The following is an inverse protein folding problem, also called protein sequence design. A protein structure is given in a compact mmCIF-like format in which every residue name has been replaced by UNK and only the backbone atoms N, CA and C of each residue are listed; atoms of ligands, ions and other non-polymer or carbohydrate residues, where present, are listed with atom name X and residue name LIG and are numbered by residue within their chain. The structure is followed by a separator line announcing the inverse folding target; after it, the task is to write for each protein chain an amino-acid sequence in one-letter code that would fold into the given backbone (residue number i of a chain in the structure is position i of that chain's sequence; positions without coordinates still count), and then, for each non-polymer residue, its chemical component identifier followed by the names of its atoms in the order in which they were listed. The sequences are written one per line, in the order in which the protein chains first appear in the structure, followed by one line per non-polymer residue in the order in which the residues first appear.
data_IF_733579395129
#
_entry.id   IF_733579395129
#
_cell.length_a   1.000
_cell.length_b   1.000
_cell.length_c   1.000
_cell.angle_alpha   90.00
_cell.angle_beta   90.00
_cell.angle_gamma   90.00
#
_symmetry.space_group_name_H-M   'P 1'
#
loop_
_entity.id
_entity.type
_entity.pdbx_description
1 polymer ?
#
# COMPACT_ATOMS: atom_id res chain seq x y z
N UNK A 1 -14.33 0.01 -20.94
CA UNK A 1 -14.91 0.61 -20.15
C UNK A 1 -13.57 1.89 -20.05
N UNK A 2 -13.99 3.32 -19.82
CA UNK A 2 -12.94 4.35 -20.54
C UNK A 2 -11.47 4.16 -19.65
N UNK A 3 -10.83 4.32 -20.39
CA UNK A 3 -9.02 4.37 -19.96
C UNK A 3 -9.17 5.62 -20.55
N UNK A 4 -9.69 6.59 -19.74
CA UNK A 4 -9.31 8.12 -19.86
C UNK A 4 -7.67 8.18 -19.39
N UNK A 5 -7.07 8.02 -20.37
CA UNK A 5 -5.99 8.68 -20.58
C UNK A 5 -5.52 9.66 -18.97
N UNK A 6 -5.16 8.99 -18.05
CA UNK A 6 -4.11 9.63 -16.99
C UNK A 6 -2.93 10.34 -18.00
N UNK A 7 -3.28 11.68 -17.95
CA UNK A 7 -2.00 12.16 -18.38
C UNK A 7 -0.62 11.39 -17.69
N UNK A 8 0.21 10.84 -18.86
CA UNK A 8 1.47 9.81 -18.13
C UNK A 8 2.26 11.26 -18.54
N UNK A 9 1.99 11.77 -17.02
CA UNK A 9 3.24 13.35 -16.47
C UNK A 9 4.56 11.90 -17.19
N UNK A 10 5.13 12.34 -17.93
CA UNK A 10 6.50 11.82 -17.89
C UNK A 10 7.44 12.41 -16.90
N UNK A 11 7.43 11.49 -16.16
CA UNK A 11 8.59 11.71 -15.17
C UNK A 11 10.23 12.22 -15.74
N UNK A 12 10.22 13.41 -15.80
CA UNK A 12 11.57 14.04 -16.21
C UNK A 12 11.86 14.22 -15.00
N UNK A 13 13.70 14.45 -14.73
CA UNK A 13 14.56 14.35 -14.22
C UNK A 13 14.73 16.21 -14.35
N UNK A 14 13.87 16.65 -13.18
CA UNK A 14 13.38 18.10 -12.63
C UNK A 14 13.68 18.35 -11.57
N UNK A 15 13.77 19.26 -10.88
CA UNK A 15 13.84 19.88 -9.14
C UNK A 15 12.38 19.86 -9.11
N UNK A 16 11.74 20.58 -9.26
CA UNK A 16 9.90 20.49 -9.61
C UNK A 16 9.46 18.76 -9.38
N UNK A 17 9.54 17.85 -10.08
CA UNK A 17 9.32 16.53 -10.41
C UNK A 17 10.18 15.88 -8.87
N UNK A 18 11.24 16.29 -8.56
CA UNK A 18 12.12 15.43 -7.51
C UNK A 18 11.48 15.85 -6.09
N UNK A 19 10.87 17.44 -6.17
CA UNK A 19 10.34 17.49 -5.13
C UNK A 19 9.24 17.06 -4.54
N UNK A 20 7.87 17.09 -5.70
CA UNK A 20 6.93 16.68 -6.25
C UNK A 20 7.03 15.13 -5.27
N UNK A 21 7.88 14.11 -6.22
CA UNK A 21 7.66 12.66 -5.77
C UNK A 21 8.26 12.47 -4.53
N UNK A 22 8.88 12.89 -3.92
CA UNK A 22 9.58 12.95 -2.36
C UNK A 22 8.51 13.47 -1.69
N UNK A 23 8.03 14.52 -1.89
CA UNK A 23 6.34 14.85 -1.04
C UNK A 23 5.09 13.76 -1.07
N UNK A 24 4.98 13.40 -2.32
CA UNK A 24 4.29 12.01 -3.33
C UNK A 24 4.44 10.98 -1.71
N UNK A 25 5.67 10.75 -1.65
CA UNK A 25 6.32 9.47 -0.67
C UNK A 25 6.07 9.97 0.32
N UNK A 26 6.15 11.12 0.82
CA UNK A 26 5.47 11.38 2.36
C UNK A 26 3.91 10.94 2.42
N UNK A 27 3.32 11.20 1.82
CA UNK A 27 1.72 11.16 2.07
C UNK A 27 1.33 9.49 1.77
N UNK A 28 2.23 8.85 0.24
CA UNK A 28 1.62 7.47 0.27
C UNK A 28 2.63 6.42 1.25
N UNK A 29 3.19 7.25 2.32
CA UNK A 29 4.04 6.29 3.49
C UNK A 29 2.63 5.77 4.44
N UNK A 30 1.59 7.42 4.16
CA UNK A 30 0.67 6.83 5.65
C UNK A 30 -0.12 5.55 4.94
N UNK A 31 -0.05 4.57 4.19
CA UNK A 31 -0.66 3.65 3.90
C UNK A 31 0.08 2.38 4.04
N UNK A 32 1.63 2.69 4.65
CA UNK A 32 2.40 1.72 5.23
C UNK A 32 1.94 1.59 6.96
N UNK A 33 1.59 2.64 7.04
CA UNK A 33 1.20 2.69 8.95
C UNK A 33 -0.16 2.27 9.05
N UNK A 34 -1.05 2.51 8.20
CA UNK A 34 -2.58 2.70 8.60
C UNK A 34 -3.55 1.16 8.08
N UNK A 35 -3.48 0.35 8.54
CA UNK A 35 -4.11 -0.60 7.38
C UNK A 35 -5.79 -0.30 7.05
N UNK A 36 -5.81 -0.73 6.02
CA UNK A 36 -7.23 -1.01 5.21
C UNK A 36 -6.93 0.61 3.93
N UNK A 37 -5.49 0.81 4.14
CA UNK A 37 -5.46 2.36 3.36
C UNK A 37 -4.28 1.29 2.01
N UNK A 38 -5.04 1.60 0.85
CA UNK A 38 -3.71 1.12 -0.59
C UNK A 38 -2.87 2.08 -0.93
N UNK A 39 -2.06 1.54 -1.12
CA UNK A 39 -0.81 2.67 -1.72
C UNK A 39 -1.31 2.90 -3.21
N UNK A 40 -1.77 1.78 -3.92
CA UNK A 40 -1.63 1.87 -5.34
C UNK A 40 -2.97 3.01 -5.48
N UNK A 41 -4.14 3.11 -4.61
CA UNK A 41 -4.96 4.29 -4.62
C UNK A 41 -4.54 5.56 -4.56
N UNK A 42 -3.69 5.50 -3.85
CA UNK A 42 -3.28 7.09 -3.48
C UNK A 42 -2.37 7.55 -4.59
N UNK A 43 -1.58 6.79 -5.01
CA UNK A 43 -0.83 7.47 -6.52
C UNK A 43 -1.78 7.31 -7.46
N UNK A 44 -2.92 6.78 -7.50
CA UNK A 44 -3.55 6.72 -8.51
C UNK A 44 -4.68 7.98 -8.70
N UNK A 45 -5.34 8.63 -7.14
CA UNK A 45 -5.66 9.81 -7.22
C UNK A 45 -4.79 10.84 -6.85
N UNK A 46 -3.08 10.69 -6.78
CA UNK A 46 -1.80 11.51 -7.23
C UNK A 46 -2.05 11.78 -8.37
N UNK A 47 -2.05 10.58 -9.72
CA UNK A 47 -1.92 10.62 -10.73
C UNK A 47 -0.49 10.23 -11.19
N UNK A 48 -0.14 9.85 -10.63
CA UNK A 48 1.09 9.27 -10.71
C UNK A 48 1.61 7.58 -9.94
N UNK A 49 0.54 6.70 -10.42
CA UNK A 49 0.90 5.31 -10.30
C UNK A 49 1.19 4.88 -11.77
N UNK A 50 1.09 5.32 -12.34
CA UNK A 50 1.64 4.42 -14.11
C UNK A 50 2.88 4.98 -13.69
N UNK A 51 3.20 6.56 -13.39
CA UNK A 51 4.63 6.93 -13.85
C UNK A 51 5.32 5.98 -13.31
N UNK A 52 5.57 5.90 -11.40
CA UNK A 52 6.38 5.22 -10.45
C UNK A 52 6.24 3.87 -10.87
N UNK A 53 5.04 2.97 -11.11
CA UNK A 53 5.48 1.76 -11.68
C UNK A 53 5.86 1.62 -12.94
N UNK A 54 5.60 2.64 -14.07
CA UNK A 54 6.96 2.37 -14.99
C UNK A 54 8.12 2.96 -15.01
N UNK A 55 8.65 3.73 -13.88
CA UNK A 55 9.44 3.88 -13.00
C UNK A 55 11.06 2.74 -12.39
N UNK A 56 9.82 2.11 -11.64
CA UNK A 56 10.30 0.99 -10.56
C UNK A 56 10.74 0.23 -11.81
N UNK A 57 9.65 -0.24 -12.86
CA UNK A 57 9.90 -1.51 -13.92
C UNK A 57 11.08 -1.15 -14.54
N UNK A 58 11.43 0.42 -15.21
CA UNK A 58 12.32 0.52 -15.88
C UNK A 58 13.87 0.57 -15.21
N UNK A 59 14.07 1.06 -13.95
CA UNK A 59 14.79 0.55 -13.07
C UNK A 59 15.13 -0.79 -13.08
N UNK A 60 14.34 -1.97 -12.45
CA UNK A 60 14.82 -3.39 -12.72
C UNK A 60 15.34 -3.64 -14.01
N UNK A 61 14.79 -3.36 -15.37
CA UNK A 61 14.74 -3.72 -16.33
C UNK A 61 16.53 -3.56 -16.68
N UNK A 62 16.44 -2.09 -16.66
CA UNK A 62 17.73 -1.43 -16.66
C UNK A 62 18.88 -2.38 -16.10
N UNK A 63 18.10 -2.56 -14.45
CA UNK A 63 19.57 -3.33 -13.93
C UNK A 63 19.56 -4.74 -14.74
N UNK A 64 18.81 -5.47 -14.78
CA UNK A 64 19.06 -6.97 -15.66
C UNK A 64 19.83 -6.53 -17.04
N UNK A 65 19.88 -5.73 -17.83
CA UNK A 65 20.77 -5.50 -18.80
C UNK A 65 22.17 -4.66 -18.90
N UNK A 66 22.13 -4.71 -16.84
CA UNK A 66 23.37 -3.22 -16.83
C UNK A 66 24.00 -1.73 -17.92
N UNK A 67 22.55 -1.77 -17.79
CA UNK A 67 22.32 -0.36 -18.56
C UNK A 67 22.61 0.83 -17.76
N UNK A 68 23.55 1.18 -17.13
CA UNK A 68 24.19 2.43 -15.98
C UNK A 68 23.72 3.50 -16.18
N UNK A 69 23.09 4.24 -17.31
CA UNK A 69 22.72 5.58 -17.99
C UNK A 69 21.28 5.24 -17.27
N UNK A 70 20.47 4.78 -17.79
CA UNK A 70 19.01 4.25 -17.37
C UNK A 70 18.96 3.70 -16.03
N UNK A 71 19.85 3.06 -15.55
CA UNK A 71 19.56 2.71 -13.92
C UNK A 71 20.26 4.24 -13.05
N UNK A 72 20.91 5.07 -13.55
CA UNK A 72 21.50 6.15 -12.80
C UNK A 72 19.96 7.12 -13.10
N UNK A 73 19.19 7.32 -14.07
CA UNK A 73 18.47 8.17 -14.10
C UNK A 73 16.59 7.57 -13.46
N UNK A 74 16.96 6.48 -13.66
CA UNK A 74 15.60 5.86 -12.75
C UNK A 74 15.52 6.35 -11.02
N UNK A 75 16.89 5.63 -11.19
CA UNK A 75 16.74 5.81 -9.48
C UNK A 75 17.02 7.29 -9.06
N UNK A 76 17.44 8.55 -9.89
CA UNK A 76 17.20 9.81 -9.74
C UNK A 76 15.46 10.00 -9.13
N UNK A 77 15.13 9.68 -9.98
CA UNK A 77 13.66 9.94 -9.41
C UNK A 77 13.01 8.83 -8.33
N UNK A 78 13.61 7.26 -8.54
CA UNK A 78 13.10 6.66 -7.05
C UNK A 78 13.81 7.11 -5.74
N UNK A 79 14.77 7.42 -5.95
CA UNK A 79 15.99 8.11 -4.78
C UNK A 79 14.83 8.92 -3.93
N UNK A 80 14.47 10.08 -4.26
CA UNK A 80 13.88 11.23 -3.39
C UNK A 80 12.18 10.68 -2.84
N UNK A 81 11.95 9.77 -3.84
CA UNK A 81 10.68 9.14 -3.84
C UNK A 81 10.82 8.41 -2.43
N UNK A 82 11.60 7.34 -2.21
CA UNK A 82 11.97 6.78 -1.43
C UNK A 82 12.46 6.90 -0.30
N UNK A 83 13.01 8.37 -0.29
CA UNK A 83 13.37 9.23 0.97
C UNK A 83 12.56 10.05 1.73
N UNK A 84 11.16 10.23 0.84
CA UNK A 84 10.26 10.63 1.36
C UNK A 84 8.90 9.54 2.01
N UNK A 85 9.08 8.19 1.13
CA UNK A 85 8.23 6.88 2.26
C UNK A 85 9.12 7.32 3.06
N UNK A 86 10.74 6.39 3.64
CA UNK A 86 11.06 6.37 4.64
C UNK A 86 11.02 8.19 5.60
N UNK A 87 11.17 8.50 5.24
CA UNK A 87 10.23 9.71 6.35
C UNK A 87 9.06 10.33 6.96
N UNK A 88 8.07 9.77 5.54
CA UNK A 88 6.56 9.81 6.06
C UNK A 88 6.21 8.69 7.00
N UNK A 89 6.81 7.11 6.83
CA UNK A 89 7.02 6.22 7.71
C UNK A 89 6.81 7.01 9.32
N UNK A 90 8.30 7.75 9.53
CA UNK A 90 8.39 7.97 10.64
C UNK A 90 7.60 9.15 10.96
N UNK A 91 7.09 10.22 10.55
CA UNK A 91 6.13 10.79 10.68
C UNK A 91 5.24 10.82 10.97
N UNK A 92 4.15 9.86 9.96
CA UNK A 92 2.61 9.43 10.36
C UNK A 92 2.61 8.52 11.61
N UNK A 93 3.72 7.29 11.63
CA UNK A 93 4.15 6.47 13.33
C UNK A 93 3.74 7.81 14.17
N UNK A 94 4.76 8.73 14.46
CA UNK A 94 4.20 9.30 15.28
C UNK A 94 3.11 10.01 15.71
N UNK A 95 2.39 10.47 14.47
CA UNK A 95 0.98 11.50 14.55
C UNK A 95 -0.05 10.35 15.14
N UNK A 96 0.49 8.87 14.36
CA UNK A 96 -0.65 7.81 14.67
C UNK A 96 -1.09 7.30 16.26
N UNK A 97 0.51 7.08 16.82
CA UNK A 97 0.96 7.07 18.15
C UNK A 97 0.40 8.17 19.21
N UNK A 98 0.45 9.21 18.92
CA UNK A 98 -0.19 10.83 19.65
C UNK A 98 -1.76 10.31 19.18
N UNK A 99 -2.16 10.12 18.48
CA UNK A 99 -3.87 9.95 17.82
C UNK A 99 -4.55 8.57 19.43
N UNK A 100 -3.43 7.91 19.62
CA UNK A 100 -4.04 6.91 20.40
C UNK A 100 -3.64 7.10 21.86
N UNK A 101 -2.81 8.05 21.86
CA UNK A 101 -2.90 8.61 23.37
C UNK A 101 -3.33 9.57 23.91
N UNK A 102 -4.20 10.13 22.75
CA UNK A 102 -5.38 11.13 23.03
C UNK A 102 -6.18 11.26 22.86
N UNK A 103 -6.53 10.38 21.58
CA UNK A 103 -8.05 10.13 20.81
C UNK A 103 -8.24 8.64 20.98
N UNK A 104 -8.18 7.70 21.51
CA UNK A 104 -8.09 6.53 21.52
C UNK A 104 -9.47 6.31 20.78
N UNK A 105 -10.37 6.71 21.28
CA UNK A 105 -11.88 5.87 20.66
C UNK A 105 -11.98 6.26 19.66
N UNK A 106 -11.56 7.34 19.04
CA UNK A 106 -12.13 7.74 17.86
C UNK A 106 -11.18 7.10 16.90
N UNK A 107 -9.85 7.08 17.27
CA UNK A 107 -8.33 6.15 16.07
C UNK A 107 -8.90 4.93 16.27
N UNK A 108 -9.29 4.19 17.23
CA UNK A 108 -9.73 2.75 17.02
C UNK A 108 -11.04 3.21 16.06
N UNK A 109 -12.12 4.00 16.39
CA UNK A 109 -12.90 3.69 15.45
C UNK A 109 -12.92 3.68 14.08
N UNK A 110 -11.87 5.29 13.58
CA UNK A 110 -11.61 5.04 12.45
C UNK A 110 -10.85 3.86 11.52
N UNK A 111 -9.89 3.62 12.41
CA UNK A 111 -9.22 1.78 12.13
C UNK A 111 -10.36 0.90 11.73
N UNK A 112 -11.20 0.82 12.22
CA UNK A 112 -12.28 -0.40 12.52
C UNK A 112 -12.78 -0.02 11.38
N UNK A 113 -13.28 1.01 10.88
CA UNK A 113 -13.80 1.70 9.72
C UNK A 113 -13.67 1.34 8.57
N UNK A 114 -11.72 1.81 8.80
CA UNK A 114 -11.10 1.25 7.18
C UNK A 114 -10.60 -0.13 7.40
N UNK A 115 -10.52 -0.97 8.18
CA UNK A 115 -10.78 -2.53 7.96
C UNK A 115 -12.01 -2.97 7.38
N UNK A 116 -13.05 -2.64 8.03
CA UNK A 116 -14.16 -3.00 7.44
C UNK A 116 -14.57 -2.40 5.82
N UNK A 117 -14.54 -1.20 5.73
CA UNK A 117 -14.82 -0.53 4.51
C UNK A 117 -13.65 -1.83 3.18
N UNK A 118 -12.18 -2.02 3.83
CA UNK A 118 -11.16 -2.44 2.72
C UNK A 118 -12.02 -3.66 1.78
N UNK A 119 -12.72 -4.56 2.40
CA UNK A 119 -13.33 -5.18 1.43
C UNK A 119 -13.97 -5.08 0.85
N UNK A 120 -14.98 -3.98 1.28
CA UNK A 120 -16.35 -3.76 -0.02
C UNK A 120 -15.16 -3.12 -0.87
N UNK A 121 -14.45 -2.57 -0.81
CA UNK A 121 -13.75 -1.19 -1.88
C UNK A 121 -13.17 -2.53 -3.03
N UNK A 122 -12.46 -3.81 -2.51
CA UNK A 122 -12.17 -4.40 -3.39
C UNK A 122 -13.07 -5.14 -4.05
N UNK A 123 -14.27 -5.73 -3.34
CA UNK A 123 -15.53 -6.14 -4.21
C UNK A 123 -16.25 -5.38 -5.32
N UNK A 124 -16.20 -3.96 -5.06
CA UNK A 124 -16.99 -3.12 -5.66
C UNK A 124 -15.81 -3.26 -7.37
N UNK A 125 -14.60 -3.15 -6.32
CA UNK A 125 -13.81 -2.23 -7.82
C UNK A 125 -13.03 -4.06 -8.80
N UNK A 126 -13.10 -4.68 -8.21
CA UNK A 126 -12.92 -6.51 -8.65
C UNK A 126 -14.46 -7.24 -8.86
N UNK A 127 -14.19 -7.59 -9.83
CA UNK A 127 -15.70 -8.58 -10.54
C UNK A 127 -15.97 -10.03 -9.43
N UNK A 128 -15.59 -9.94 -8.01
CA UNK A 128 -15.45 -10.92 -7.12
C UNK A 128 -16.32 -11.71 -6.98
N UNK A 129 -18.04 -10.67 -7.30
CA UNK A 129 -19.20 -11.25 -7.11
C UNK A 129 -19.24 -12.18 -8.39
N UNK A 130 -19.06 -11.78 -9.56
CA UNK A 130 -19.47 -12.51 -10.99
C UNK A 130 -18.44 -14.20 -10.51
N UNK A 131 -17.43 -13.49 -10.04
CA UNK A 131 -16.17 -14.85 -9.91
C UNK A 131 -16.63 -15.56 -8.82
N UNK A 132 -17.53 -15.44 -8.35
CA UNK A 132 -18.24 -16.72 -7.01
C UNK A 132 -19.41 -17.54 -7.74
N UNK A 133 -19.68 -16.98 -9.63
CA UNK A 133 -20.64 -18.07 -9.72
C UNK A 133 -19.78 -18.93 -11.06
N UNK A 134 -18.75 -18.94 -11.31
CA UNK A 134 -18.21 -19.33 -11.71
C UNK A 134 -17.59 -20.89 -11.34
N UNK A 135 -16.96 -22.12 -12.16
CA UNK A 135 -16.93 -23.66 -11.37
C UNK A 135 -15.88 -23.29 -10.36
N UNK A 136 -15.21 -22.73 -10.84
CA UNK A 136 -14.14 -22.50 -9.68
C UNK A 136 -14.34 -22.09 -8.06
N UNK A 137 -15.63 -21.12 -8.10
CA UNK A 137 -15.55 -20.38 -7.16
C UNK A 137 -15.50 -21.48 -5.53
N UNK A 138 -16.20 -22.46 -5.69
CA UNK A 138 -16.02 -23.48 -4.74
C UNK A 138 -14.58 -24.07 -4.44
N UNK A 139 -13.66 -24.12 -4.69
CA UNK A 139 -12.44 -24.12 -4.72
C UNK A 139 -11.30 -22.63 -4.21
N UNK A 140 -11.71 -21.23 -4.39
CA UNK A 140 -11.45 -20.31 -4.06
C UNK A 140 -11.85 -20.10 -2.83
N UNK A 141 -13.36 -19.91 -2.52
CA UNK A 141 -13.31 -19.52 -1.04
C UNK A 141 -13.81 -20.50 -0.12
N UNK A 142 -13.29 -22.36 -0.44
CA UNK A 142 -12.71 -23.13 0.52
C UNK A 142 -10.98 -22.57 0.82
N UNK A 143 -11.07 -22.38 -0.01
CA UNK A 143 -9.25 -22.17 0.65
C UNK A 143 -9.39 -21.00 1.21
N UNK A 144 -9.97 -20.09 1.09
CA UNK A 144 -10.00 -18.65 1.84
C UNK A 144 -10.57 -18.59 2.73
N UNK A 145 -11.46 -19.94 3.26
CA UNK A 145 -12.10 -20.34 4.54
C UNK A 145 -10.77 -20.95 5.46
N UNK A 146 -10.16 -21.97 4.90
CA UNK A 146 -9.04 -22.50 5.37
C UNK A 146 -8.12 -21.85 5.62
N UNK A 147 -7.67 -20.79 5.34
CA UNK A 147 -6.74 -19.41 5.42
C UNK A 147 -7.19 -19.15 6.88
N UNK A 148 -8.30 -18.10 6.26
CA UNK A 148 -9.06 -17.77 7.47
C UNK A 148 -9.07 -18.33 8.77
N UNK A 149 -9.20 -19.42 8.54
CA UNK A 149 -9.42 -20.43 10.45
C UNK A 149 -7.91 -20.53 10.78
N UNK A 150 -6.91 -21.08 9.62
CA UNK A 150 -5.20 -21.35 10.25
C UNK A 150 -5.09 -19.86 10.82
N UNK A 151 -5.33 -18.92 10.44
CA UNK A 151 -4.87 -17.20 10.73
C UNK A 151 -5.24 -17.04 12.19
N UNK A 152 -6.45 -17.74 12.02
CA UNK A 152 -7.19 -17.17 13.71
C UNK A 152 -6.59 -18.40 15.04
N UNK A 153 -6.43 -19.62 14.34
CA UNK A 153 -5.83 -20.30 15.40
C UNK A 153 -4.22 -19.91 15.65
N UNK A 154 -3.30 -19.42 14.66
CA UNK A 154 -2.14 -18.68 14.27
C UNK A 154 -1.86 -17.61 15.93
N UNK A 155 -2.92 -16.85 15.45
CA UNK A 155 -3.29 -15.59 16.06
C UNK A 155 -3.45 -16.09 17.78
N UNK A 156 -4.30 -16.79 17.55
CA UNK A 156 -4.90 -17.09 19.17
C UNK A 156 -3.75 -17.66 19.76
N UNK A 157 -3.41 -19.07 19.03
CA UNK A 157 -1.90 -19.82 19.89
C UNK A 157 -0.77 -18.43 20.59
N UNK A 158 -0.66 -18.02 19.74
CA UNK A 158 0.51 -16.44 19.74
C UNK A 158 -0.10 -15.83 20.59
N UNK A 159 -0.72 -15.33 20.84
CA UNK A 159 -1.93 -14.40 21.98
C UNK A 159 -1.36 -15.02 23.33
N UNK A 160 -1.82 -16.42 23.40
CA UNK A 160 -1.48 -17.24 24.59
C UNK A 160 0.03 -17.42 25.36
N UNK A 161 0.92 -17.68 24.11
CA UNK A 161 2.31 -17.84 24.33
C UNK A 161 3.23 -16.36 25.08
N UNK A 162 2.22 -15.06 25.05
CA UNK A 162 2.86 -13.98 25.63
C UNK A 162 2.61 -13.62 27.09
N UNK A 163 1.88 -14.74 27.78
CA UNK A 163 1.31 -14.48 29.02
C UNK A 163 2.72 -15.10 29.93
N UNK A 164 3.50 -13.99 30.55
CA UNK A 164 4.58 -14.78 31.59
C UNK A 164 3.40 -14.82 32.79
N UNK A 165 3.78 -15.85 33.49
CA UNK A 165 2.79 -15.98 34.60
C UNK A 165 3.12 -15.15 35.50
N UNK A 166 1.91 -13.62 35.61
CA UNK A 166 2.08 -13.12 36.68
C UNK A 166 1.31 -13.63 37.97
N UNK A 167 2.44 -14.08 38.64
CA UNK A 167 1.80 -14.08 40.24
C UNK A 167 1.87 -12.84 40.82
#
# INVERSE_FOLDING_TARGET
MQETQAHSAGLEVNLSNIVLLFFIGIVTSATMVVPGISGSLILMVFGYYYSIINTVTSFFDALRILNWESLIYNASLLFPFGVGILLGVFLISKIIEYLFIHYPSLTYSGIFGLIIASPFAIIYNTNALADLSSSNAISFTSIGIILLLIAFYLTYRLGKVKQPDSK
#
